data_IF_129460771745
#
_entry.id   IF_129460771745
#
_cell.length_a   1.000
_cell.length_b   1.000
_cell.length_c   1.000
_cell.angle_alpha   90.00
_cell.angle_beta   90.00
_cell.angle_gamma   90.00
#
_symmetry.space_group_name_H-M   'P 1'
#
loop_
_entity.id
_entity.type
_entity.pdbx_description
1 polymer ?
#
# COMPACT_ATOMS: atom_id res chain seq x y z
N UNK A 1 -1.10 17.67 3.46
CA UNK A 1 -1.49 17.29 4.15
C UNK A 1 -2.70 16.02 3.08
N UNK A 2 -2.57 14.70 3.67
CA UNK A 2 -3.32 13.55 3.11
C UNK A 2 -4.26 12.90 3.28
N UNK A 3 -5.70 14.01 3.57
CA UNK A 3 -7.05 13.94 3.66
C UNK A 3 -7.20 12.80 2.34
N UNK A 4 -8.22 12.30 2.57
CA UNK A 4 -9.13 11.38 1.52
C UNK A 4 -10.76 11.29 1.49
N UNK A 5 -11.16 12.20 0.52
CA UNK A 5 -12.58 12.28 0.58
C UNK A 5 -12.74 11.10 -0.75
N UNK A 6 -14.10 10.30 -0.08
CA UNK A 6 -14.83 9.75 -1.47
C UNK A 6 -16.39 9.95 -1.05
N UNK A 7 -16.70 10.59 -1.89
CA UNK A 7 -17.60 10.99 -2.26
C UNK A 7 -19.34 10.21 -3.20
N UNK A 8 -20.25 9.45 -2.87
CA UNK A 8 -21.28 9.06 -3.55
C UNK A 8 -20.34 7.97 -4.59
N UNK A 9 -19.03 7.05 -4.60
CA UNK A 9 -18.36 6.35 -5.18
C UNK A 9 -18.99 5.20 -5.77
N UNK A 10 -19.42 4.79 -7.21
CA UNK A 10 -20.06 3.77 -7.00
C UNK A 10 -18.74 2.92 -8.43
N UNK A 11 -18.52 2.02 -8.64
CA UNK A 11 -18.21 0.64 -9.42
C UNK A 11 -18.69 -0.15 -9.74
N UNK A 12 -19.33 0.06 -11.13
CA UNK A 12 -19.53 -0.88 -12.23
C UNK A 12 -18.48 -1.34 -13.22
N UNK A 13 -18.52 -2.62 -13.69
CA UNK A 13 -17.93 -3.28 -14.66
C UNK A 13 -18.73 -3.21 -15.47
N UNK A 14 -17.96 -3.51 -16.73
CA UNK A 14 -18.45 -3.84 -17.84
C UNK A 14 -19.13 -5.25 -17.98
N UNK A 15 -20.77 -5.34 -18.23
CA UNK A 15 -21.39 -6.20 -18.41
C UNK A 15 -22.18 -7.44 -16.85
N UNK A 16 -21.56 -6.30 -15.87
CA UNK A 16 -22.13 -6.29 -14.38
C UNK A 16 -23.28 -5.77 -14.85
N UNK A 17 -24.42 -7.28 -14.11
CA UNK A 17 -25.46 -6.96 -13.25
C UNK A 17 -25.90 -5.75 -12.23
N UNK A 18 -24.70 -5.58 -11.38
CA UNK A 18 -24.71 -5.11 -9.93
C UNK A 18 -23.92 -4.28 -10.06
N UNK A 19 -23.65 -2.97 -9.19
CA UNK A 19 -22.53 -2.51 -8.96
C UNK A 19 -21.21 -3.04 -7.87
N UNK A 20 -20.18 -2.94 -8.16
CA UNK A 20 -19.09 -3.94 -6.97
C UNK A 20 -18.91 -2.81 -5.85
N UNK A 21 -19.18 -1.78 -6.16
CA UNK A 21 -19.41 -0.78 -5.00
C UNK A 21 -20.82 -0.03 -4.83
N UNK A 22 -21.09 0.71 -4.24
CA UNK A 22 -22.76 1.17 -4.77
C UNK A 22 -22.48 2.48 -3.08
N UNK A 23 -22.82 3.93 -3.74
CA UNK A 23 -22.93 5.01 -2.66
C UNK A 23 -22.06 4.84 -1.48
N UNK A 24 -20.28 4.61 -1.99
CA UNK A 24 -19.22 4.49 -1.23
C UNK A 24 -19.07 6.40 -0.42
N UNK A 25 -19.16 6.89 0.72
CA UNK A 25 -18.82 7.79 1.54
C UNK A 25 -18.29 7.32 2.34
N UNK A 26 -16.97 7.97 2.68
CA UNK A 26 -15.68 8.40 3.60
C UNK A 26 -14.81 9.25 3.65
N UNK A 27 -14.36 9.69 4.78
CA UNK A 27 -13.47 10.77 4.94
C UNK A 27 -12.83 10.07 5.86
N UNK A 28 -11.40 10.67 5.61
CA UNK A 28 -10.40 10.16 5.70
C UNK A 28 -9.39 11.34 6.16
N UNK A 29 -8.84 11.45 7.31
CA UNK A 29 -8.19 12.68 7.99
C UNK A 29 -6.55 12.29 7.60
N UNK A 30 -5.77 13.26 7.85
CA UNK A 30 -4.08 13.09 7.40
C UNK A 30 -4.15 12.49 8.74
N UNK A 31 -2.98 11.34 7.99
CA UNK A 31 -2.13 10.37 9.40
C UNK A 31 -3.19 9.42 9.78
N UNK A 32 -4.27 9.54 9.68
CA UNK A 32 -5.23 8.35 10.22
C UNK A 32 -4.73 6.80 9.56
N UNK A 33 -5.76 6.00 10.50
CA UNK A 33 -4.94 4.44 10.32
C UNK A 33 -6.36 3.79 9.86
N UNK A 34 -6.66 3.69 8.91
CA UNK A 34 -8.41 3.56 8.50
C UNK A 34 -7.77 1.21 8.15
N UNK A 35 -8.93 0.73 8.21
CA UNK A 35 -8.76 -0.28 8.27
C UNK A 35 -10.64 -1.17 7.65
N UNK A 36 -10.22 -1.24 6.29
CA UNK A 36 -11.75 -1.70 5.67
C UNK A 36 -12.03 -3.15 6.11
N UNK A 37 -12.74 -3.80 6.62
CA UNK A 37 -12.81 -5.35 7.34
C UNK A 37 -14.54 -5.75 6.48
N UNK A 38 -14.19 -6.97 5.98
CA UNK A 38 -15.48 -7.24 5.64
C UNK A 38 -15.40 -8.43 5.23
N UNK A 39 -16.14 -9.24 4.55
CA UNK A 39 -15.81 -10.64 3.70
C UNK A 39 -15.27 -10.20 2.31
N UNK A 40 -14.93 -11.44 1.61
CA UNK A 40 -14.48 -11.70 0.11
C UNK A 40 -15.71 -11.22 -0.86
N UNK A 41 -15.54 -10.30 -1.62
CA UNK A 41 -15.95 -10.05 -2.48
C UNK A 41 -17.30 -8.49 -2.43
N UNK A 42 -17.05 -7.65 -1.03
CA UNK A 42 -17.64 -6.98 -0.68
C UNK A 42 -17.09 -5.35 -1.24
N UNK A 43 -15.95 -5.34 -2.24
CA UNK A 43 -16.10 -4.54 -2.92
C UNK A 43 -14.61 -3.58 -2.29
N UNK A 44 -13.77 -3.99 -1.14
CA UNK A 44 -12.19 -3.97 -0.28
C UNK A 44 -11.52 -3.16 -1.16
N UNK A 45 -11.54 -4.14 -2.05
CA UNK A 45 -9.72 -4.10 -2.44
C UNK A 45 -9.91 -3.46 -4.01
N UNK A 46 -11.36 -3.39 -4.60
CA UNK A 46 -12.22 -2.56 -5.96
C UNK A 46 -11.76 -1.28 -4.96
N UNK A 47 -12.29 -0.99 -4.06
CA UNK A 47 -12.61 0.30 -3.89
C UNK A 47 -10.94 1.29 -3.27
N UNK A 48 -9.98 0.23 -2.73
CA UNK A 48 -8.50 0.21 -2.57
C UNK A 48 -7.96 0.96 -3.81
N UNK A 49 -8.34 -0.11 -4.71
CA UNK A 49 -7.72 0.11 -6.45
C UNK A 49 -8.20 1.21 -7.11
N UNK A 50 -9.16 1.66 -6.68
CA UNK A 50 -9.70 3.09 -7.03
C UNK A 50 -9.04 4.36 -6.65
N UNK A 51 -8.73 4.40 -5.08
CA UNK A 51 -8.00 5.06 -4.72
C UNK A 51 -6.31 5.13 -5.37
N UNK A 52 -6.01 4.05 -5.85
CA UNK A 52 -4.82 3.94 -5.78
C UNK A 52 -4.76 4.35 -7.62
N UNK A 53 -5.51 4.62 -8.41
CA UNK A 53 -5.75 4.88 -9.65
C UNK A 53 -5.75 3.30 -10.40
N UNK A 54 -5.72 2.68 -9.93
CA UNK A 54 -5.69 1.07 -10.28
C UNK A 54 -7.02 0.31 -11.14
N UNK A 55 -8.27 1.04 -10.90
CA UNK A 55 -9.01 1.22 -11.09
C UNK A 55 -10.29 2.06 -11.71
N UNK A 56 -10.95 2.45 -12.63
CA UNK A 56 -11.37 4.06 -12.82
C UNK A 56 -12.50 3.60 -11.97
N UNK A 57 -13.44 5.25 -11.45
CA UNK A 57 -14.59 5.43 -10.44
C UNK A 57 -15.36 5.19 -12.11
N UNK A 58 -16.71 4.67 -11.47
CA UNK A 58 -18.03 4.75 -12.43
C UNK A 58 -18.96 5.89 -12.08
N UNK A 59 -18.60 6.83 -11.20
CA UNK A 59 -19.47 7.66 -10.69
C UNK A 59 -19.34 7.97 -8.96
N UNK A 60 -19.45 9.30 -9.18
CA UNK A 60 -19.27 10.33 -7.97
C UNK A 60 -17.61 10.88 -7.80
N UNK A 61 -17.12 11.52 -6.79
CA UNK A 61 -15.70 12.13 -6.40
C UNK A 61 -15.12 11.53 -5.69
N UNK A 62 -13.86 11.04 -5.69
CA UNK A 62 -13.09 11.08 -4.92
C UNK A 62 -11.29 12.07 -4.83
N UNK A 63 -11.42 12.19 -3.58
CA UNK A 63 -10.05 13.30 -3.54
C UNK A 63 -8.96 13.31 -2.33
N UNK A 64 -7.93 13.19 -2.59
CA UNK A 64 -6.66 13.06 -2.23
C UNK A 64 -5.91 14.75 -1.72
N UNK A 65 -5.71 15.46 -0.50
CA UNK A 65 -5.35 16.04 -0.41
C UNK A 65 -5.71 17.41 -0.64
N UNK A 66 -6.95 17.53 -1.10
CA UNK A 66 -8.30 18.37 -1.70
C UNK A 66 -7.77 18.75 -2.91
N UNK A 67 -7.33 17.49 -4.12
CA UNK A 67 -6.93 17.28 -5.38
C UNK A 67 -8.03 16.16 -5.64
N UNK A 68 -9.37 16.39 -6.57
CA UNK A 68 -9.74 15.53 -7.52
C UNK A 68 -9.02 14.44 -8.17
N UNK A 69 -9.32 13.20 -8.14
CA UNK A 69 -8.13 12.39 -8.67
C UNK A 69 -8.78 11.41 -9.66
N UNK A 70 -9.95 11.51 -9.57
CA UNK A 70 -10.85 10.37 -10.72
C UNK A 70 -9.81 10.28 -12.37
N UNK A 71 -9.33 10.90 -12.82
CA UNK A 71 -8.67 10.89 -14.00
C UNK A 71 -7.04 10.98 -13.76
N UNK A 72 -6.78 11.26 -12.59
CA UNK A 72 -5.26 11.11 -12.21
C UNK A 72 -4.36 9.55 -12.23
N UNK A 73 -3.36 9.81 -13.33
CA UNK A 73 -3.26 8.36 -13.27
C UNK A 73 -2.12 7.50 -11.88
N UNK A 74 -1.66 6.63 -11.67
CA UNK A 74 -1.67 6.24 -10.14
C UNK A 74 -0.26 6.93 -10.36
N UNK A 75 0.75 7.14 -11.12
CA UNK A 75 2.15 7.44 -10.87
C UNK A 75 1.84 8.48 -10.25
N UNK A 76 1.13 9.64 -11.09
CA UNK A 76 0.64 11.21 -10.41
C UNK A 76 -0.13 10.91 -9.38
N UNK A 77 -0.42 9.56 -8.47
CA UNK A 77 -0.71 10.40 -7.02
C UNK A 77 0.39 10.16 -6.16
N UNK A 78 0.52 11.01 -4.85
CA UNK A 78 1.40 10.55 -4.13
C UNK A 78 1.05 9.27 -2.96
N UNK A 79 0.81 8.07 -3.59
CA UNK A 79 0.54 6.94 -3.38
C UNK A 79 1.30 6.05 -3.08
N UNK A 80 1.38 5.29 -2.12
CA UNK A 80 2.25 3.67 -2.73
C UNK A 80 1.53 2.67 -2.00
N UNK A 81 1.38 1.34 -2.87
CA UNK A 81 0.50 0.27 -3.03
C UNK A 81 1.06 -0.93 -2.35
N UNK A 82 0.78 -1.56 -1.57
CA UNK A 82 1.53 -3.16 -1.19
C UNK A 82 0.39 -4.05 -1.45
N UNK A 83 0.68 -5.03 -2.44
CA UNK A 83 -0.41 -6.15 -2.97
C UNK A 83 0.07 -7.30 -1.70
N UNK A 84 -1.08 -7.98 -2.35
CA UNK A 84 -0.99 -9.34 -1.44
C UNK A 84 -0.06 -10.40 -1.63
N UNK A 85 0.13 -10.08 -2.92
CA UNK A 85 1.51 -11.21 -3.95
C UNK A 85 2.64 -10.40 -3.21
N UNK A 86 2.80 -9.44 -2.71
CA UNK A 86 3.98 -8.35 -2.34
C UNK A 86 4.51 -8.26 -3.61
N UNK A 87 4.85 -8.41 -4.93
CA UNK A 87 5.05 -8.13 -6.06
C UNK A 87 6.28 -7.52 -6.25
N UNK A 88 7.44 -8.20 -5.51
CA UNK A 88 8.81 -8.54 -6.08
C UNK A 88 9.22 -8.66 -7.30
N UNK A 89 10.26 -7.83 -7.65
CA UNK A 89 11.03 -8.22 -8.48
C UNK A 89 11.85 -9.98 -8.32
N UNK A 90 11.97 -10.76 -8.97
CA UNK A 90 12.46 -11.95 -8.81
C UNK A 90 13.93 -12.31 -9.02
N UNK A 91 14.26 -11.25 -9.97
CA UNK A 91 15.52 -11.51 -10.53
C UNK A 91 16.13 -10.34 -9.85
N UNK A 92 15.97 -9.32 -9.25
CA UNK A 92 16.12 -8.24 -8.33
C UNK A 92 16.84 -8.79 -6.98
N UNK A 93 17.94 -8.07 -6.33
CA UNK A 93 18.30 -8.11 -4.81
C UNK A 93 17.04 -7.57 -4.19
N UNK A 94 16.86 -7.78 -2.75
CA UNK A 94 16.33 -6.74 -1.85
C UNK A 94 17.02 -5.41 -2.25
N UNK A 95 18.09 -5.26 -2.26
CA UNK A 95 18.56 -3.86 -2.17
C UNK A 95 18.11 -2.88 -3.39
N UNK A 96 18.05 -3.82 -4.36
CA UNK A 96 17.21 -3.08 -6.41
C UNK A 96 15.94 -3.16 -6.14
N UNK A 97 15.08 -4.21 -5.43
CA UNK A 97 13.75 -3.95 -5.34
C UNK A 97 13.14 -2.97 -4.26
N UNK A 98 13.91 -2.24 -3.63
CA UNK A 98 14.05 -0.91 -2.94
C UNK A 98 14.42 -0.02 -3.23
N UNK A 99 15.18 0.23 -3.91
CA UNK A 99 15.56 1.27 -5.18
C UNK A 99 14.96 1.77 -6.06
N UNK A 100 14.27 0.28 -6.64
CA UNK A 100 14.04 0.87 -8.46
C UNK A 100 12.86 1.90 -8.10
N UNK A 101 12.09 1.69 -7.71
CA UNK A 101 11.09 3.14 -7.22
C UNK A 101 11.85 4.84 -7.62
N UNK A 102 12.79 4.61 -6.90
CA UNK A 102 14.17 5.82 -6.93
C UNK A 102 15.00 6.19 -8.63
N UNK A 103 15.40 4.95 -8.66
CA UNK A 103 15.93 4.44 -9.72
C UNK A 103 15.03 5.28 -10.71
N UNK A 104 13.99 5.14 -11.18
CA UNK A 104 12.97 5.20 -12.50
C UNK A 104 12.57 6.79 -12.23
N UNK A 105 12.45 7.29 -11.13
CA UNK A 105 12.87 8.29 -11.08
C UNK A 105 14.20 9.70 -11.04
N UNK A 106 15.13 8.96 -11.37
CA UNK A 106 16.19 9.36 -11.56
C UNK A 106 16.92 10.28 -10.51
N UNK A 107 16.54 9.39 -9.42
CA UNK A 107 16.74 9.89 -7.72
C UNK A 107 18.24 9.61 -7.94
N UNK A 108 19.12 10.84 -7.25
CA UNK A 108 20.95 10.46 -7.06
C UNK A 108 21.34 9.64 -6.30
N UNK A 109 22.22 8.90 -7.04
CA UNK A 109 23.00 7.43 -6.49
C UNK A 109 22.71 7.44 -4.88
N UNK A 110 23.81 8.20 -4.40
CA UNK A 110 23.66 8.53 -3.11
C UNK A 110 22.86 8.77 -2.11
N UNK A 111 21.95 9.12 -2.74
CA UNK A 111 20.59 9.84 -1.96
C UNK A 111 19.75 8.26 -1.88
N UNK A 112 19.69 7.82 -2.97
CA UNK A 112 19.04 6.22 -3.42
C UNK A 112 19.91 5.23 -2.19
N UNK A 113 21.07 5.32 -2.36
CA UNK A 113 21.64 4.39 -0.91
C UNK A 113 21.59 4.74 0.05
N UNK A 114 21.32 6.09 0.46
CA UNK A 114 20.64 6.43 2.01
C UNK A 114 19.20 6.29 2.57
N UNK A 115 18.29 6.23 1.46
CA UNK A 115 17.25 6.09 1.41
C UNK A 115 16.41 4.70 2.06
N UNK A 116 17.69 3.65 1.01
CA UNK A 116 17.36 2.13 1.25
C UNK A 116 18.12 1.64 2.43
N UNK A 117 19.09 2.29 2.90
CA UNK A 117 19.67 1.85 3.92
C UNK A 117 18.77 1.83 5.17
N UNK A 118 18.31 3.34 4.97
CA UNK A 118 17.19 4.20 6.32
C UNK A 118 15.70 2.90 6.31
N UNK A 119 15.28 2.99 5.10
CA UNK A 119 13.89 2.13 5.29
C UNK A 119 14.65 0.55 5.73
N UNK A 120 15.64 -0.15 4.90
CA UNK A 120 16.34 -1.43 5.24
C UNK A 120 16.21 -1.82 7.25
N UNK A 121 16.74 -0.46 7.75
CA UNK A 121 17.36 -0.27 9.19
C UNK A 121 15.67 -0.28 10.08
N UNK A 122 15.25 0.54 9.28
CA UNK A 122 13.43 0.23 9.66
C UNK A 122 12.86 -1.00 9.94
N UNK A 123 12.96 -1.54 9.21
CA UNK A 123 12.66 -2.55 9.42
C UNK A 123 13.48 -4.36 9.28
N UNK A 124 14.35 -3.56 9.73
CA UNK A 124 15.18 -4.75 10.31
C UNK A 124 15.61 -6.14 8.98
N UNK A 125 16.22 -5.23 7.75
CA UNK A 125 16.19 -6.12 6.77
C UNK A 125 17.65 -5.34 6.10
N UNK A 126 18.53 -5.34 6.49
CA UNK A 126 19.75 -4.81 6.42
C UNK A 126 20.64 -5.89 5.97
N UNK A 127 20.24 -6.97 6.73
CA UNK A 127 21.56 -8.12 6.67
C UNK A 127 20.99 -8.68 5.11
N UNK A 128 20.05 -8.65 4.68
CA UNK A 128 19.27 -8.90 3.79
C UNK A 128 19.30 -8.17 2.24
N UNK A 129 19.83 -7.19 2.14
CA UNK A 129 19.91 -6.49 1.14
C UNK A 129 20.67 -6.91 -0.31
N UNK A 130 21.41 -7.67 -0.11
CA UNK A 130 22.02 -8.52 -0.97
C UNK A 130 21.43 -10.37 -1.94
N UNK A 131 20.38 -10.28 -0.90
CA UNK A 131 19.66 -11.60 -1.23
C UNK A 131 18.30 -11.01 -2.21
N UNK A 132 18.42 -12.19 -2.81
CA UNK A 132 16.58 -12.05 -4.16
C UNK A 132 15.80 -12.41 -3.01
N UNK A 133 14.67 -12.07 -3.67
CA UNK A 133 12.96 -12.49 -3.04
C UNK A 133 12.98 -14.41 -2.69
N UNK A 134 13.66 -15.65 -3.53
CA UNK A 134 13.49 -16.46 -3.50
C UNK A 134 14.51 -17.39 -2.02
N UNK A 135 15.14 -16.80 -1.90
CA UNK A 135 15.60 -17.11 -0.87
C UNK A 135 15.16 -16.02 0.75
N UNK A 136 14.23 -15.67 1.22
CA UNK A 136 13.17 -14.89 1.52
C UNK A 136 12.16 -15.96 2.57
N UNK A 137 11.81 -15.58 3.58
CA UNK A 137 10.99 -15.64 4.52
C UNK A 137 9.38 -15.28 3.72
N UNK A 138 8.23 -15.57 4.23
CA UNK A 138 7.23 -14.65 3.62
C UNK A 138 7.61 -13.18 4.66
N UNK A 139 7.43 -12.99 5.42
CA UNK A 139 7.62 -12.11 6.30
C UNK A 139 9.06 -11.29 5.90
N UNK A 140 10.04 -11.87 6.00
CA UNK A 140 10.99 -11.05 4.95
C UNK A 140 10.72 -10.50 3.88
N UNK A 141 10.00 -11.01 2.80
CA UNK A 141 9.40 -10.56 1.30
C UNK A 141 8.44 -9.47 1.43
N UNK A 142 7.57 -9.35 2.55
CA UNK A 142 6.84 -8.47 3.40
C UNK A 142 7.08 -7.17 3.77
N UNK A 143 8.57 -7.54 4.67
CA UNK A 143 9.48 -5.98 5.09
C UNK A 143 10.34 -5.31 3.58
N UNK A 144 10.23 -6.04 2.80
CA UNK A 144 10.89 -5.78 1.54
C UNK A 144 10.20 -5.04 0.37
N UNK A 145 8.32 -5.26 0.65
CA UNK A 145 7.28 -5.16 -0.15
C UNK A 145 7.20 -3.37 0.54
N UNK A 146 6.98 -3.54 2.10
CA UNK A 146 7.05 -2.27 2.93
C UNK A 146 7.98 -1.19 2.23
N UNK A 147 9.46 -1.86 2.75
CA UNK A 147 10.66 -1.18 2.26
C UNK A 147 10.77 0.11 0.89
N UNK A 148 10.02 -1.04 -0.48
CA UNK A 148 9.45 -0.71 -1.80
C UNK A 148 8.96 0.75 -1.58
N UNK A 149 7.78 0.58 -0.58
CA UNK A 149 6.86 1.11 -0.56
C UNK A 149 7.55 2.70 0.34
N UNK A 150 7.96 2.58 1.27
CA UNK A 150 8.73 3.69 2.26
C UNK A 150 9.21 4.14 1.23
N UNK A 151 10.48 3.60 1.05
CA UNK A 151 11.53 4.66 0.10
C UNK A 151 11.01 5.94 -0.56
N UNK A 152 9.60 5.74 -1.13
CA UNK A 152 8.86 7.09 -1.97
C UNK A 152 8.59 8.26 -1.30
N UNK A 153 8.51 7.84 0.00
CA UNK A 153 8.16 8.91 1.20
C UNK A 153 6.86 9.34 0.27
N UNK A 154 5.53 8.55 0.34
CA UNK A 154 4.49 8.46 0.03
C UNK A 154 3.53 9.38 1.74
N UNK A 155 2.37 10.65 0.65
CA UNK A 155 1.31 10.75 1.36
C UNK A 155 0.36 9.56 2.06
N UNK A 156 0.17 8.92 0.83
CA UNK A 156 -0.80 7.63 1.57
C UNK A 156 -0.45 6.41 0.84
N UNK A 157 -0.21 5.39 2.28
CA UNK A 157 0.08 4.08 1.80
C UNK A 157 -1.28 3.26 1.98
N UNK A 158 -1.48 1.91 0.94
CA UNK A 158 -2.42 1.42 0.76
C UNK A 158 -2.14 0.01 0.77
N UNK A 159 -2.65 -0.71 1.69
CA UNK A 159 -2.07 -2.53 2.07
C UNK A 159 -3.14 -3.15 1.96
N UNK A 160 -3.01 -3.77 0.30
CA UNK A 160 -4.28 -4.67 0.06
C UNK A 160 -3.79 -6.54 0.47
N UNK A 161 -4.68 -6.52 1.31
CA UNK A 161 -4.35 -7.94 2.39
C UNK A 161 -2.90 -8.06 2.42
N UNK A 162 -2.27 -7.49 2.82
CA UNK A 162 -0.48 -7.91 3.12
C UNK A 162 -0.21 -8.94 3.84
N UNK A 163 -0.85 -9.51 4.48
CA UNK A 163 -0.77 -10.60 5.83
C UNK A 163 -1.43 -12.00 5.23
N UNK A 164 -2.18 -11.65 4.07
CA UNK A 164 -3.17 -12.94 4.24
C UNK A 164 -2.35 -14.45 3.62
N UNK A 165 -0.87 -14.15 2.98
CA UNK A 165 -0.11 -15.27 3.14
C UNK A 165 0.50 -15.42 4.05
N UNK A 166 0.73 -15.30 5.73
CA UNK A 166 1.14 -15.70 6.44
C UNK A 166 0.78 -16.37 7.38
N UNK A 167 1.56 -16.87 8.22
CA UNK A 167 0.86 -18.04 9.06
C UNK A 167 0.46 -17.36 10.45
N UNK A 168 -0.14 -17.59 11.48
CA UNK A 168 -1.25 -17.08 12.82
C UNK A 168 0.25 -16.17 13.45
N UNK A 169 0.94 -16.80 13.90
CA UNK A 169 1.95 -16.55 14.10
C UNK A 169 2.34 -14.77 14.27
N UNK A 170 2.84 -15.19 12.52
CA UNK A 170 3.63 -14.20 11.98
C UNK A 170 2.83 -12.85 11.76
N UNK A 171 1.57 -13.17 11.37
CA UNK A 171 0.37 -12.52 10.97
C UNK A 171 0.56 -11.45 12.07
N UNK A 172 0.05 -12.29 13.24
CA UNK A 172 0.14 -10.93 14.69
C UNK A 172 1.36 -10.29 14.91
N UNK A 173 2.57 -10.55 14.78
CA UNK A 173 3.95 -10.18 14.54
C UNK A 173 4.09 -8.23 13.66
N UNK A 174 3.74 -9.00 12.12
CA UNK A 174 3.67 -8.30 11.30
C UNK A 174 2.74 -7.08 11.67
N UNK A 175 1.44 -7.11 12.23
CA UNK A 175 0.49 -6.10 12.37
C UNK A 175 0.93 -5.32 13.36
N UNK A 176 1.47 -5.57 14.61
CA UNK A 176 2.53 -4.81 15.37
C UNK A 176 3.26 -3.72 14.69
N UNK A 177 4.14 -4.38 13.89
CA UNK A 177 5.41 -3.48 12.96
C UNK A 177 4.49 -2.96 12.29
N UNK A 178 3.49 -3.11 11.27
CA UNK A 178 2.69 -2.12 10.82
C UNK A 178 2.33 -0.63 11.44
N UNK A 179 1.11 -1.34 12.75
CA UNK A 179 1.31 0.13 13.31
C UNK A 179 1.77 0.77 13.78
N UNK A 180 3.36 0.14 13.94
CA UNK A 180 4.22 0.88 14.77
C UNK A 180 5.44 1.53 13.39
N UNK A 181 5.18 1.45 12.15
CA UNK A 181 5.43 1.84 11.37
C UNK A 181 4.82 3.31 10.94
N UNK A 182 3.67 2.75 11.17
CA UNK A 182 2.22 4.00 10.60
C UNK A 182 2.77 4.94 11.92
N UNK A 183 3.22 5.09 12.83
CA UNK A 183 3.41 5.52 14.11
C UNK A 183 4.45 6.27 13.33
N UNK A 184 5.60 5.55 13.39
CA UNK A 184 6.74 6.06 12.64
C UNK A 184 7.36 7.23 11.48
N UNK A 185 5.71 6.86 10.71
CA UNK A 185 6.15 7.26 9.42
C UNK A 185 4.95 8.84 9.18
N UNK A 186 4.09 8.63 10.29
CA UNK A 186 3.15 9.73 10.76
C UNK A 186 2.03 10.15 8.94
N UNK A 187 2.15 9.52 8.34
CA UNK A 187 1.35 9.09 7.12
C UNK A 187 -0.13 8.27 7.37
N UNK A 188 -0.96 8.68 6.11
CA UNK A 188 -1.61 7.75 6.38
C UNK A 188 -1.70 6.50 5.76
N UNK A 189 -2.73 5.78 6.31
CA UNK A 189 -3.10 4.02 5.97
C UNK A 189 -4.05 3.59 5.82
N UNK A 190 -4.38 3.26 4.56
CA UNK A 190 -5.76 2.13 4.38
C UNK A 190 -5.09 0.85 4.42
N UNK A 191 -5.67 0.33 5.63
CA UNK A 191 -5.62 -1.68 5.02
C UNK A 191 -6.67 -2.16 4.94
N UNK A 192 -6.64 -3.07 4.15
CA UNK A 192 -7.42 -4.17 3.70
C UNK A 192 -7.03 -5.45 4.23
N UNK A 193 -8.28 -5.82 4.73
CA UNK A 193 -8.25 -7.66 5.84
C UNK A 193 -9.71 -7.86 5.45
N UNK A 194 -9.97 -9.20 5.54
CA UNK A 194 -10.78 -10.00 5.92
C UNK A 194 -11.34 -10.39 7.41
N UNK A 195 -10.85 -10.14 8.21
CA UNK A 195 -11.06 -10.50 9.58
C UNK A 195 -10.59 -9.11 10.14
N UNK A 196 -12.07 -9.23 11.27
CA UNK A 196 -11.25 -7.58 12.62
C UNK A 196 -9.62 -8.28 12.74
N UNK A 197 -8.88 -7.15 13.03
CA UNK A 197 -7.64 -7.55 14.05
C UNK A 197 -8.33 -7.34 15.21
N UNK A 198 -7.81 -8.24 16.11
CA UNK A 198 -8.23 -8.08 17.42
C UNK A 198 -6.67 -7.21 17.73
N UNK A 199 -7.30 -6.13 18.51
CA UNK A 199 -5.94 -5.12 18.79
C UNK A 199 -5.53 -5.41 20.22
#
# INVERSE_FOLDING_TARGET
MASISCQHIYKIYPGATAPSVTDFNLEIQDKEFIIFVGPSGCGKSTTLRMIAGLEEISKGEMYIGGRLINDVPPKDRDIAMVFQSYALYPHMTVYKNIAFGLELRKTPKDEIDRRVHEAAKILEIEHLLDRKPKALSGGQRQRVALGRAMVRNPAVFLLDEPLSNLDAKLRTSMRTEIIKLHKKLATTFIYVTLTRPRL
#
